data_IF_815345066968
#
_entry.id   IF_815345066968
#
_cell.length_a   1.000
_cell.length_b   1.000
_cell.length_c   1.000
_cell.angle_alpha   90.00
_cell.angle_beta   90.00
_cell.angle_gamma   90.00
#
_symmetry.space_group_name_H-M   'P 1'
#
loop_
_entity.id
_entity.type
_entity.pdbx_description
1 polymer ?
#
# COMPACT_ATOMS: atom_id res chain seq x y z
N UNK A 1 10.02 0.00 -49.92
CA UNK A 1 8.34 -0.45 -50.09
C UNK A 1 8.07 0.95 -50.40
N UNK A 2 7.31 0.83 -51.14
CA UNK A 2 6.15 2.04 -51.86
C UNK A 2 5.04 1.27 -52.22
N UNK A 3 3.53 1.14 -51.33
CA UNK A 3 2.78 0.75 -51.58
C UNK A 3 1.60 1.36 -52.47
N UNK A 4 1.19 1.42 -52.87
CA UNK A 4 -0.87 1.96 -53.16
C UNK A 4 -1.68 2.12 -52.32
N UNK A 5 -2.08 3.47 -51.85
CA UNK A 5 -2.85 3.84 -50.87
C UNK A 5 -4.39 3.14 -50.73
N UNK A 6 -4.35 3.61 -52.10
CA UNK A 6 -6.08 2.94 -51.80
C UNK A 6 -6.50 0.85 -52.25
N UNK A 7 -5.28 0.72 -52.78
CA UNK A 7 -5.64 -1.10 -53.13
C UNK A 7 -4.50 -1.70 -51.94
N UNK A 8 -3.28 -0.91 -51.27
CA UNK A 8 -2.43 -1.60 -50.57
C UNK A 8 -1.88 -2.34 -50.84
N UNK A 9 -1.43 -2.37 -52.23
CA UNK A 9 -0.43 -3.45 -52.91
C UNK A 9 0.50 -2.54 -53.13
N UNK A 10 1.89 -3.43 -53.27
CA UNK A 10 3.17 -3.17 -53.80
C UNK A 10 3.44 -2.77 -54.69
N UNK A 11 4.36 -1.06 -54.98
CA UNK A 11 3.82 -0.37 -56.53
C UNK A 11 5.47 -1.06 -56.32
N UNK A 12 6.38 -0.51 -55.70
CA UNK A 12 7.59 -0.48 -56.00
C UNK A 12 8.44 -1.19 -54.65
N UNK A 13 9.61 -1.79 -55.08
CA UNK A 13 10.63 -2.51 -54.35
C UNK A 13 11.89 -1.36 -53.88
N UNK A 14 11.90 -0.30 -53.53
CA UNK A 14 13.37 -0.01 -53.55
C UNK A 14 14.50 -0.24 -52.45
N UNK A 15 15.60 -0.04 -53.15
CA UNK A 15 16.86 -0.57 -52.87
C UNK A 15 17.10 -0.15 -51.40
N UNK A 16 16.96 0.60 -50.76
CA UNK A 16 17.32 1.54 -49.59
C UNK A 16 16.19 2.11 -49.01
N UNK A 17 15.99 3.35 -47.90
CA UNK A 17 15.26 3.88 -47.61
C UNK A 17 15.80 5.72 -47.41
N UNK A 18 17.12 5.78 -48.26
CA UNK A 18 17.62 7.23 -48.57
C UNK A 18 17.19 8.24 -48.79
N UNK A 19 17.65 9.55 -48.63
CA UNK A 19 16.31 10.20 -48.98
C UNK A 19 16.54 10.31 -50.49
N UNK A 20 17.63 10.17 -50.85
CA UNK A 20 18.32 10.38 -52.32
C UNK A 20 17.63 9.19 -53.05
N UNK A 21 17.10 7.94 -53.13
CA UNK A 21 16.97 6.60 -53.55
C UNK A 21 15.20 7.47 -53.55
N UNK A 22 14.53 7.94 -52.64
CA UNK A 22 13.02 8.04 -52.73
C UNK A 22 12.99 9.31 -53.54
N UNK A 23 13.37 10.30 -53.81
CA UNK A 23 13.45 11.72 -54.64
C UNK A 23 13.42 11.07 -55.89
N UNK A 24 14.61 10.38 -56.50
CA UNK A 24 14.41 9.99 -57.33
C UNK A 24 13.53 9.30 -58.52
N UNK A 25 12.78 8.09 -57.47
CA UNK A 25 11.84 7.21 -57.31
C UNK A 25 10.61 8.28 -57.55
N UNK A 26 10.43 9.45 -56.73
CA UNK A 26 9.41 10.49 -56.98
C UNK A 26 8.89 11.27 -58.10
N UNK A 27 10.67 11.62 -58.50
CA UNK A 27 10.59 12.40 -59.79
C UNK A 27 10.43 11.84 -61.11
N UNK A 28 10.79 10.15 -61.43
CA UNK A 28 10.08 8.85 -61.92
C UNK A 28 8.67 9.47 -62.33
N UNK A 29 7.72 9.05 -61.73
CA UNK A 29 6.45 8.86 -60.90
C UNK A 29 6.00 10.31 -60.51
N UNK A 30 5.84 11.60 -61.22
CA UNK A 30 5.65 12.61 -61.49
C UNK A 30 3.81 13.10 -61.05
N UNK A 31 3.13 11.81 -61.05
CA UNK A 31 1.26 12.02 -60.65
C UNK A 31 1.50 12.01 -59.35
N UNK A 32 2.52 11.41 -59.06
CA UNK A 32 2.17 11.01 -57.34
C UNK A 32 1.79 12.50 -56.09
N UNK A 33 0.74 12.66 -56.01
CA UNK A 33 -0.13 14.30 -55.55
C UNK A 33 0.20 13.70 -53.88
N UNK A 34 0.38 12.66 -53.31
CA UNK A 34 -0.44 12.20 -51.98
C UNK A 34 0.59 11.44 -51.28
N UNK A 35 1.35 11.47 -50.48
CA UNK A 35 2.43 10.77 -50.05
C UNK A 35 1.96 10.53 -48.39
N UNK A 36 1.96 9.30 -48.14
CA UNK A 36 1.35 8.92 -46.30
C UNK A 36 3.07 8.10 -46.05
N UNK A 37 3.52 8.59 -44.94
CA UNK A 37 4.54 8.01 -44.76
C UNK A 37 4.90 8.26 -42.63
N UNK A 38 5.65 7.10 -42.73
CA UNK A 38 6.06 7.39 -41.49
C UNK A 38 6.56 8.64 -40.80
N UNK A 39 7.34 8.12 -39.31
CA UNK A 39 8.41 9.87 -38.92
C UNK A 39 9.42 9.63 -39.18
N UNK A 40 10.07 9.19 -40.12
CA UNK A 40 11.23 8.76 -40.39
C UNK A 40 11.67 10.46 -41.28
N UNK A 41 12.80 11.10 -41.02
CA UNK A 41 12.90 12.12 -41.27
C UNK A 41 13.45 12.11 -42.74
N UNK A 42 14.23 11.11 -43.20
CA UNK A 42 14.80 10.88 -44.71
C UNK A 42 13.40 10.86 -45.90
N UNK A 43 12.55 10.22 -45.67
CA UNK A 43 11.23 10.39 -46.53
C UNK A 43 10.89 11.65 -46.58
N UNK A 44 10.41 12.80 -45.22
CA UNK A 44 9.98 13.71 -45.85
C UNK A 44 11.15 14.66 -46.25
N UNK A 45 12.32 14.39 -46.60
CA UNK A 45 13.45 15.31 -46.77
C UNK A 45 13.48 14.69 -48.73
N UNK A 46 13.54 13.14 -48.90
CA UNK A 46 13.15 12.88 -50.07
C UNK A 46 12.06 13.46 -50.47
N UNK A 47 10.98 13.38 -50.07
CA UNK A 47 9.57 13.85 -51.11
C UNK A 47 9.65 15.58 -51.03
N UNK A 48 9.91 16.41 -50.06
CA UNK A 48 10.34 17.63 -50.04
C UNK A 48 11.56 17.88 -51.64
N UNK A 49 12.50 17.23 -51.47
CA UNK A 49 13.54 17.48 -52.47
C UNK A 49 12.91 16.83 -53.91
N UNK A 50 12.13 15.68 -54.10
CA UNK A 50 11.16 15.83 -55.11
C UNK A 50 10.23 16.61 -55.65
N UNK A 51 9.44 16.54 -55.22
CA UNK A 51 8.59 18.12 -55.25
C UNK A 51 7.86 18.61 -53.96
N UNK A 52 7.88 19.86 -53.49
CA UNK A 52 7.01 20.54 -52.56
C UNK A 52 5.79 20.24 -52.75
N UNK A 53 4.94 20.54 -53.55
CA UNK A 53 3.73 20.12 -54.07
C UNK A 53 3.15 19.04 -53.72
N UNK A 54 3.63 17.74 -53.12
CA UNK A 54 3.56 16.46 -52.97
C UNK A 54 2.43 16.64 -51.58
N UNK A 55 1.43 16.26 -51.21
CA UNK A 55 0.77 16.45 -49.72
C UNK A 55 1.52 14.80 -49.21
N UNK A 56 2.38 15.41 -47.96
CA UNK A 56 2.73 14.45 -47.18
C UNK A 56 1.34 14.25 -45.45
N UNK A 57 1.21 13.13 -46.14
CA UNK A 57 0.05 12.79 -44.38
C UNK A 57 0.73 11.90 -43.79
N UNK A 58 0.86 11.70 -42.16
CA UNK A 58 1.30 11.49 -41.22
C UNK A 58 0.25 9.95 -41.38
N UNK A 59 1.48 8.80 -41.72
CA UNK A 59 0.53 6.99 -41.48
C UNK A 59 0.08 7.40 -40.01
N UNK A 60 -1.24 6.28 -40.34
CA UNK A 60 -2.27 6.34 -39.49
C UNK A 60 -1.87 5.20 -38.12
N UNK A 61 -1.25 4.37 -38.25
CA UNK A 61 -0.79 3.86 -37.20
C UNK A 61 0.31 4.19 -36.37
N UNK A 62 1.34 4.89 -37.37
CA UNK A 62 2.58 5.92 -36.93
C UNK A 62 1.43 7.33 -35.88
N UNK A 63 0.56 7.62 -36.18
CA UNK A 63 0.28 8.59 -35.46
C UNK A 63 -0.67 8.34 -34.32
N UNK A 64 -1.62 7.60 -34.23
CA UNK A 64 -2.17 6.82 -33.15
C UNK A 64 -1.05 6.45 -32.20
N UNK A 65 -0.33 5.99 -32.43
CA UNK A 65 0.68 5.03 -31.21
C UNK A 65 1.15 6.70 -31.04
N UNK A 66 1.98 7.39 -31.85
CA UNK A 66 2.39 9.08 -31.02
C UNK A 66 1.71 9.48 -30.12
N UNK A 67 0.27 9.27 -30.27
CA UNK A 67 -0.94 10.39 -29.38
C UNK A 67 -1.03 9.44 -28.31
N UNK A 68 -0.75 8.12 -28.92
CA UNK A 68 -1.46 7.40 -27.43
C UNK A 68 -0.46 7.54 -26.22
N UNK A 69 1.23 7.71 -26.85
CA UNK A 69 2.12 7.68 -26.11
C UNK A 69 2.19 8.72 -25.15
N UNK A 70 1.92 9.89 -26.03
CA UNK A 70 1.98 11.47 -25.78
C UNK A 70 0.92 11.40 -24.44
N UNK A 71 -0.71 11.06 -24.59
CA UNK A 71 -1.37 10.94 -23.65
C UNK A 71 -0.91 10.05 -22.57
N UNK A 72 -0.23 9.08 -22.64
CA UNK A 72 0.25 8.04 -21.63
C UNK A 72 0.97 9.01 -20.54
N UNK A 73 2.04 9.78 -21.16
CA UNK A 73 3.01 10.43 -20.70
C UNK A 73 2.46 11.72 -19.70
N UNK A 74 1.10 12.58 -20.71
CA UNK A 74 0.57 13.48 -19.63
C UNK A 74 -0.49 12.92 -18.80
N UNK A 75 -0.85 11.59 -19.05
CA UNK A 75 -1.55 10.99 -17.79
C UNK A 75 -0.85 10.54 -16.72
N UNK A 76 0.06 10.01 -16.84
CA UNK A 76 1.13 10.14 -15.97
C UNK A 76 2.11 11.42 -14.97
N UNK A 77 1.51 12.28 -15.99
CA UNK A 77 2.00 13.70 -15.14
C UNK A 77 1.35 14.16 -14.49
N UNK A 78 -0.09 14.06 -14.89
CA UNK A 78 -1.37 14.55 -14.41
C UNK A 78 -1.97 13.68 -12.76
N UNK A 79 -2.22 12.36 -13.25
CA UNK A 79 -2.53 12.16 -12.11
C UNK A 79 -1.44 11.53 -10.87
N UNK A 80 -2.01 11.61 -9.44
CA UNK A 80 -0.48 11.06 -8.75
C UNK A 80 -0.29 9.78 -8.89
N UNK A 81 0.72 9.16 -8.77
CA UNK A 81 1.05 8.14 -8.44
C UNK A 81 0.69 6.65 -7.54
N UNK A 82 -0.12 7.75 -6.56
CA UNK A 82 -0.93 6.75 -5.23
C UNK A 82 -1.86 7.79 -5.33
N UNK A 83 -2.95 6.95 -5.48
CA UNK A 83 -4.77 7.47 -5.13
C UNK A 83 -4.64 7.12 -3.99
N UNK A 84 -5.03 7.89 -2.67
CA UNK A 84 -5.82 7.73 -1.75
C UNK A 84 -7.16 7.27 -1.62
N UNK A 85 -8.08 6.58 -1.23
CA UNK A 85 -9.34 6.34 -1.16
C UNK A 85 -9.82 6.50 0.28
N UNK A 86 -10.35 7.22 1.00
CA UNK A 86 -11.09 6.93 2.16
C UNK A 86 -12.14 6.55 2.06
N UNK A 87 -12.28 5.17 2.26
CA UNK A 87 -13.44 4.33 2.68
C UNK A 87 -13.79 4.87 3.97
N UNK A 88 -14.76 5.46 4.37
CA UNK A 88 -15.52 6.17 5.42
C UNK A 88 -15.82 4.94 5.98
N UNK A 89 -15.36 3.30 6.69
CA UNK A 89 -15.79 2.53 7.37
C UNK A 89 -15.38 2.61 8.42
N UNK A 90 -16.03 3.15 9.21
CA UNK A 90 -16.09 3.35 10.81
C UNK A 90 -15.46 2.16 11.40
N UNK A 91 -15.29 0.83 11.18
CA UNK A 91 -14.76 -0.27 11.47
C UNK A 91 -13.85 -0.22 11.76
N UNK A 92 -13.08 -0.09 13.27
CA UNK A 92 -11.98 -0.40 13.11
C UNK A 92 -11.44 -1.92 12.96
N UNK A 93 -11.00 -2.39 12.39
CA UNK A 93 -10.38 -3.41 12.45
C UNK A 93 -9.65 -3.80 13.09
N UNK A 94 -10.40 -4.87 14.31
CA UNK A 94 -9.54 -5.62 15.35
C UNK A 94 -8.30 -6.09 15.18
N UNK A 95 -7.31 -5.79 16.06
CA UNK A 95 -5.99 -6.47 15.52
C UNK A 95 -6.10 -7.46 15.69
N UNK A 96 -5.70 -8.43 14.36
CA UNK A 96 -5.80 -10.00 14.39
C UNK A 96 -5.25 -10.27 15.29
N UNK A 97 -5.33 -10.78 16.82
CA UNK A 97 -4.73 -11.47 17.77
C UNK A 97 -4.20 -12.72 17.13
N UNK A 98 -2.83 -12.99 17.62
CA UNK A 98 -1.98 -14.40 17.08
C UNK A 98 -3.05 -15.44 18.54
N UNK A 99 -2.93 -16.63 18.11
CA UNK A 99 -3.72 -17.89 18.95
C UNK A 99 -3.21 -18.06 20.10
N UNK A 100 -2.41 -17.43 20.54
CA UNK A 100 -1.97 -17.53 21.99
C UNK A 100 -2.68 -16.37 22.93
N UNK A 101 -3.04 -14.99 21.95
CA UNK A 101 -3.17 -13.60 22.53
C UNK A 101 -4.89 -13.66 22.77
N UNK A 102 -5.50 -15.21 21.73
CA UNK A 102 -6.62 -15.03 21.09
C UNK A 102 -7.53 -16.15 22.39
N UNK A 103 -6.30 -17.15 23.08
CA UNK A 103 -6.52 -17.96 23.97
C UNK A 103 -6.90 -17.55 24.96
N UNK A 104 -5.71 -16.24 24.99
CA UNK A 104 -6.29 -15.23 26.87
C UNK A 104 -7.08 -14.59 26.95
N UNK A 105 -7.52 -13.97 25.67
CA UNK A 105 -9.17 -13.01 25.58
C UNK A 105 -9.82 -14.16 25.83
N UNK A 106 -9.77 -15.21 25.74
CA UNK A 106 -11.45 -16.51 25.94
C UNK A 106 -11.14 -16.25 27.24
N UNK A 107 -10.17 -16.76 27.52
CA UNK A 107 -9.86 -17.16 29.16
C UNK A 107 -10.33 -16.09 29.63
N UNK A 108 -9.68 -14.71 29.69
CA UNK A 108 -10.27 -13.71 30.66
C UNK A 108 -11.89 -13.34 30.42
N UNK A 109 -12.64 -13.99 28.71
CA UNK A 109 -13.76 -13.42 28.76
C UNK A 109 -14.71 -14.43 30.22
N UNK A 110 -14.27 -15.53 29.63
CA UNK A 110 -14.96 -16.89 30.03
C UNK A 110 -15.31 -16.65 31.84
N UNK A 111 -13.82 -16.02 32.57
CA UNK A 111 -13.96 -15.92 33.75
C UNK A 111 -14.53 -14.66 34.35
N UNK A 112 -15.04 -13.68 33.21
CA UNK A 112 -15.50 -12.41 33.55
C UNK A 112 -16.86 -12.78 33.43
N UNK A 113 -17.50 -13.37 32.42
CA UNK A 113 -18.60 -14.14 32.45
C UNK A 113 -19.36 -14.73 34.05
N UNK A 114 -18.46 -15.95 34.87
CA UNK A 114 -18.80 -16.33 35.33
C UNK A 114 -18.57 -15.40 36.67
N UNK A 115 -17.75 -14.67 36.66
CA UNK A 115 -17.79 -13.47 37.91
C UNK A 115 -19.11 -12.89 37.70
N UNK A 116 -19.49 -12.04 36.54
CA UNK A 116 -20.58 -11.50 36.92
C UNK A 116 -21.79 -12.44 37.06
N UNK A 117 -22.09 -13.79 36.61
CA UNK A 117 -23.08 -14.45 36.99
C UNK A 117 -23.56 -14.96 38.54
N UNK A 118 -21.87 -14.84 39.25
CA UNK A 118 -21.61 -14.79 40.85
C UNK A 118 -22.26 -13.32 41.49
N UNK A 119 -21.87 -12.32 40.65
CA UNK A 119 -22.08 -11.37 41.44
C UNK A 119 -23.82 -10.64 40.80
N UNK A 120 -23.99 -11.79 39.95
CA UNK A 120 -25.66 -11.36 39.69
C UNK A 120 -26.28 -12.32 41.00
N UNK A 121 -26.05 -13.48 41.04
CA UNK A 121 -26.60 -14.22 42.18
C UNK A 121 -26.47 -13.86 43.28
N UNK A 122 -25.44 -12.84 43.90
CA UNK A 122 -25.41 -12.38 45.29
C UNK A 122 -25.75 -10.95 45.21
N UNK A 123 -26.18 -10.47 44.50
CA UNK A 123 -27.08 -9.30 44.54
C UNK A 123 -29.00 -9.93 44.72
N UNK A 124 -28.81 -11.27 44.13
CA UNK A 124 -30.11 -11.62 44.58
C UNK A 124 -30.54 -12.28 45.67
N UNK A 125 -29.59 -12.07 46.56
CA UNK A 125 -29.66 -12.28 47.97
C UNK A 125 -29.45 -13.53 48.07
N UNK A 126 -28.34 -14.32 47.42
CA UNK A 126 -28.31 -15.92 47.85
C UNK A 126 -26.50 -15.16 48.60
N UNK A 127 -26.64 -16.01 49.68
CA UNK A 127 -25.35 -16.13 50.53
C UNK A 127 -23.67 -16.48 50.05
N UNK A 128 -22.55 -16.10 50.64
CA UNK A 128 -21.59 -16.44 50.21
C UNK A 128 -21.57 -17.77 50.38
N UNK A 129 -21.70 -18.14 51.25
CA UNK A 129 -21.79 -20.08 51.42
C UNK A 129 -22.75 -21.06 50.49
N UNK A 130 -23.40 -20.21 49.85
CA UNK A 130 -24.65 -21.50 49.05
C UNK A 130 -23.74 -20.79 47.93
N UNK A 131 -23.36 -19.80 47.33
CA UNK A 131 -22.77 -19.77 46.25
C UNK A 131 -21.40 -20.82 46.23
N UNK A 132 -20.83 -20.74 47.36
CA UNK A 132 -19.19 -21.68 47.33
C UNK A 132 -19.69 -22.99 46.98
N UNK A 133 -21.00 -23.35 47.73
CA UNK A 133 -21.30 -25.04 46.92
C UNK A 133 -21.87 -25.01 45.67
N UNK A 134 -22.33 -24.03 45.20
CA UNK A 134 -22.97 -24.15 44.08
C UNK A 134 -22.22 -23.92 42.93
N UNK A 135 -20.88 -23.54 42.83
CA UNK A 135 -19.89 -22.56 42.16
C UNK A 135 -19.05 -23.75 42.08
N UNK A 136 -18.80 -24.48 43.19
CA UNK A 136 -17.69 -25.33 43.68
C UNK A 136 -16.50 -24.57 43.80
N UNK A 137 -16.72 -23.16 44.47
CA UNK A 137 -15.39 -22.39 44.77
C UNK A 137 -15.33 -21.81 46.22
N UNK A 138 -13.76 -21.92 46.80
CA UNK A 138 -13.52 -21.60 47.70
C UNK A 138 -14.59 -20.27 48.22
N UNK A 139 -15.22 -19.71 49.70
CA UNK A 139 -15.23 -19.24 50.12
C UNK A 139 -14.40 -17.69 49.52
N UNK A 140 -13.36 -17.67 50.26
CA UNK A 140 -12.73 -16.31 49.93
C UNK A 140 -12.45 -16.21 48.14
N UNK A 141 -12.56 -16.96 46.87
CA UNK A 141 -12.62 -16.36 45.88
C UNK A 141 -14.20 -15.79 45.68
N UNK A 142 -14.78 -16.31 46.38
CA UNK A 142 -16.85 -15.96 45.78
C UNK A 142 -16.78 -14.61 46.18
N UNK A 143 -16.33 -14.24 47.60
CA UNK A 143 -16.06 -13.14 48.62
C UNK A 143 -14.97 -11.92 47.67
N UNK A 144 -13.98 -12.70 46.72
CA UNK A 144 -13.20 -11.91 45.82
C UNK A 144 -13.80 -11.48 44.36
N UNK A 145 -14.31 -12.03 44.11
CA UNK A 145 -15.58 -11.98 43.21
C UNK A 145 -16.37 -11.22 43.54
N UNK A 146 -17.67 -11.27 44.34
CA UNK A 146 -18.32 -10.11 45.11
C UNK A 146 -17.70 -8.40 44.47
N UNK A 147 -16.17 -8.64 44.90
CA UNK A 147 -16.11 -7.29 45.35
C UNK A 147 -15.01 -6.84 43.71
N UNK A 148 -15.02 -7.53 42.99
CA UNK A 148 -14.22 -7.34 41.08
C UNK A 148 -14.88 -6.55 41.01
N UNK A 149 -14.25 -5.14 40.36
CA UNK A 149 -14.79 -4.34 39.50
C UNK A 149 -14.56 -4.34 37.90
N UNK A 150 -13.90 -5.59 37.17
CA UNK A 150 -13.34 -5.63 35.84
C UNK A 150 -13.27 -7.27 35.67
N UNK A 151 -13.02 -7.40 34.38
CA UNK A 151 -12.09 -8.73 33.87
C UNK A 151 -10.71 -8.72 34.29
N UNK A 152 -10.16 -9.92 35.02
CA UNK A 152 -9.15 -10.54 35.56
C UNK A 152 -7.89 -10.48 34.62
N UNK A 153 -6.74 -9.16 35.13
CA UNK A 153 -6.11 -9.12 34.20
C UNK A 153 -4.80 -10.17 34.01
N UNK A 154 -4.16 -11.06 33.40
CA UNK A 154 -3.40 -12.00 34.02
C UNK A 154 -1.84 -11.56 33.19
N UNK A 155 -1.85 -10.08 32.34
CA UNK A 155 -0.46 -9.61 32.30
C UNK A 155 -0.13 -9.10 33.46
N UNK A 156 1.13 -9.69 34.40
CA UNK A 156 1.96 -9.32 35.18
C UNK A 156 2.81 -8.33 34.38
N UNK A 157 2.60 -6.96 34.90
CA UNK A 157 3.14 -6.02 34.50
C UNK A 157 4.29 -5.70 34.94
N UNK A 158 5.43 -6.02 34.67
CA UNK A 158 7.06 -5.75 35.05
C UNK A 158 7.29 -4.84 34.33
N UNK A 159 8.15 -3.95 35.32
CA UNK A 159 8.79 -2.46 34.51
C UNK A 159 9.94 -3.42 33.82
N UNK A 160 9.73 -2.49 32.70
CA UNK A 160 10.78 -2.84 31.69
C UNK A 160 11.98 -1.98 31.49
N UNK A 161 13.09 -2.26 31.63
CA UNK A 161 14.25 -1.12 31.19
C UNK A 161 14.19 -0.09 30.08
N UNK A 162 13.10 -0.62 29.27
CA UNK A 162 12.55 0.13 28.46
C UNK A 162 11.82 1.65 28.57
N UNK A 163 10.99 1.43 29.84
CA UNK A 163 9.72 2.54 30.22
C UNK A 163 10.25 3.51 30.25
N UNK A 164 11.21 4.28 30.48
CA UNK A 164 11.53 5.49 31.40
C UNK A 164 11.97 6.20 29.36
N UNK A 165 12.36 5.47 28.43
CA UNK A 165 12.72 5.72 26.90
C UNK A 165 11.70 5.78 26.00
N UNK A 166 10.28 5.78 26.58
CA UNK A 166 9.05 5.12 25.81
C UNK A 166 8.48 6.45 25.05
N UNK A 167 8.67 7.81 25.43
CA UNK A 167 8.43 9.13 24.99
C UNK A 167 9.78 9.01 23.57
N UNK A 168 11.16 9.00 24.06
CA UNK A 168 11.89 9.32 23.44
C UNK A 168 12.03 8.63 21.86
N UNK A 169 12.02 6.97 22.73
CA UNK A 169 11.70 5.94 21.02
C UNK A 169 10.36 6.28 20.23
N UNK A 170 9.40 7.08 20.93
CA UNK A 170 7.94 7.09 19.61
C UNK A 170 8.70 8.43 19.30
N UNK A 171 9.45 9.04 19.59
CA UNK A 171 10.05 10.64 19.05
C UNK A 171 10.80 10.19 17.93
N UNK A 172 11.71 9.20 17.63
CA UNK A 172 12.99 8.62 17.20
C UNK A 172 12.38 8.18 15.86
N UNK A 173 11.23 7.06 16.50
CA UNK A 173 10.77 6.51 15.07
C UNK A 173 9.49 7.29 14.16
N UNK A 174 9.22 8.42 14.52
CA UNK A 174 8.41 9.23 14.03
C UNK A 174 8.82 10.62 13.13
N UNK A 175 10.67 10.48 13.67
CA UNK A 175 11.45 10.96 12.28
C UNK A 175 11.96 10.18 11.48
N UNK A 176 11.96 8.75 11.64
CA UNK A 176 11.71 7.97 10.50
C UNK A 176 13.68 7.25 10.94
N UNK A 177 13.99 6.98 12.02
CA UNK A 177 15.11 6.52 12.83
C UNK A 177 14.70 5.19 12.38
N UNK A 178 16.26 4.22 12.00
CA UNK A 178 15.92 3.12 12.27
C UNK A 178 15.72 2.39 13.71
N UNK A 179 15.88 0.88 13.84
CA UNK A 179 16.06 0.60 14.91
C UNK A 179 17.40 0.54 15.44
N UNK A 180 18.41 0.64 14.55
CA UNK A 180 19.30 0.51 15.00
C UNK A 180 20.10 1.88 15.67
N UNK A 181 19.67 2.78 14.73
CA UNK A 181 19.82 4.22 15.09
C UNK A 181 19.15 4.75 16.71
N UNK A 182 18.05 4.33 16.42
CA UNK A 182 17.23 4.31 17.95
C UNK A 182 17.69 3.99 19.50
N UNK A 183 18.45 2.63 18.99
CA UNK A 183 19.19 2.28 19.88
C UNK A 183 20.68 2.87 20.42
N UNK A 184 21.29 3.15 19.39
CA UNK A 184 22.60 3.71 19.38
C UNK A 184 22.05 4.93 20.07
N UNK A 185 21.42 5.86 19.96
CA UNK A 185 20.94 7.65 20.70
C UNK A 185 20.51 6.70 21.97
N UNK A 186 19.44 5.88 22.09
CA UNK A 186 18.99 5.22 23.80
C UNK A 186 20.44 4.95 24.27
N UNK A 187 21.50 4.59 23.98
CA UNK A 187 22.22 4.05 24.71
C UNK A 187 23.39 5.21 24.99
N UNK A 188 23.83 6.51 24.39
CA UNK A 188 24.25 7.30 24.81
C UNK A 188 23.60 8.42 26.02
N UNK A 189 22.05 8.60 25.96
CA UNK A 189 21.27 8.96 26.88
C UNK A 189 21.26 7.89 28.02
N UNK A 190 22.02 6.87 27.55
CA UNK A 190 22.37 5.94 29.46
C UNK A 190 21.38 4.99 29.15
N UNK A 191 20.91 4.08 28.24
CA UNK A 191 19.98 3.26 28.61
C UNK A 191 21.04 2.00 28.36
N UNK A 192 20.84 0.73 29.26
CA UNK A 192 21.83 0.09 29.67
C UNK A 192 21.12 -1.69 29.18
N UNK A 193 19.48 -1.71 28.93
CA UNK A 193 18.35 -2.63 28.25
C UNK A 193 19.08 -3.56 26.73
N UNK A 194 18.72 -3.96 26.85
CA UNK A 194 18.75 -4.74 25.28
C UNK A 194 18.04 -4.17 23.98
N UNK A 195 19.14 -4.82 22.95
CA UNK A 195 18.57 -4.11 21.49
C UNK A 195 17.27 -4.46 21.39
N UNK A 196 17.28 -6.02 21.89
CA UNK A 196 15.64 -6.75 21.44
C UNK A 196 14.49 -6.05 22.28
N UNK A 197 14.78 -5.48 23.27
CA UNK A 197 13.77 -4.55 23.92
C UNK A 197 13.34 -3.33 22.90
N UNK A 198 14.25 -2.84 22.72
CA UNK A 198 14.05 -1.47 21.68
C UNK A 198 13.48 -2.06 20.32
N UNK A 199 13.74 -2.90 20.06
CA UNK A 199 13.27 -3.63 18.19
C UNK A 199 12.05 -3.99 19.06
N UNK A 200 11.36 -4.67 19.76
CA UNK A 200 9.74 -5.20 19.83
C UNK A 200 9.20 -3.82 20.54
N UNK A 201 9.78 -2.87 20.68
CA UNK A 201 8.62 -1.34 21.35
C UNK A 201 8.78 -0.96 20.09
N UNK A 202 9.90 -0.91 19.50
CA UNK A 202 9.48 -0.02 17.89
C UNK A 202 8.57 -0.63 16.62
N UNK A 203 9.00 -1.99 17.00
CA UNK A 203 7.86 -3.08 16.33
C UNK A 203 5.93 -2.52 16.72
N UNK A 204 6.19 -2.64 18.10
CA UNK A 204 4.72 -2.32 18.27
C UNK A 204 4.23 -1.06 18.24
N UNK A 205 4.89 -0.12 18.47
CA UNK A 205 4.76 1.56 17.47
C UNK A 205 4.18 1.27 16.31
N UNK A 206 5.21 0.29 15.05
CA UNK A 206 4.59 0.16 14.08
C UNK A 206 3.53 -0.68 13.65
N UNK A 207 3.36 -1.52 14.39
CA UNK A 207 1.99 -2.44 14.36
C UNK A 207 0.77 -1.79 14.56
N UNK A 208 0.58 -1.20 15.67
CA UNK A 208 0.18 -0.01 16.26
C UNK A 208 -0.36 1.21 14.62
N UNK A 209 0.96 2.12 14.37
CA UNK A 209 0.76 2.65 13.35
C UNK A 209 -0.25 2.50 12.02
N UNK A 210 0.07 0.99 11.63
CA UNK A 210 -0.13 0.13 10.65
C UNK A 210 -2.15 0.07 10.87
N UNK A 211 -2.46 -0.50 12.40
CA UNK A 211 -3.81 -0.65 11.91
C UNK A 211 -4.37 0.47 12.41
N UNK A 212 -4.05 1.45 13.17
CA UNK A 212 -4.54 2.90 13.03
C UNK A 212 -4.71 3.78 12.05
N UNK A 213 -3.84 3.38 11.22
CA UNK A 213 -3.94 3.68 9.36
C UNK A 213 -4.87 2.90 8.86
N UNK A 214 -5.22 1.87 9.42
CA UNK A 214 -6.14 1.00 8.51
C UNK A 214 -7.77 1.59 8.41
N UNK A 215 -8.06 2.98 9.18
CA UNK A 215 -9.12 3.74 8.84
C UNK A 215 -9.01 4.73 7.17
N UNK A 216 -7.95 4.24 6.78
CA UNK A 216 -7.63 4.73 4.88
C UNK A 216 -7.06 3.44 4.71
N UNK A 217 -7.89 3.26 3.84
CA UNK A 217 -7.90 1.78 2.88
C UNK A 217 -6.83 2.90 1.85
N UNK A 218 -5.59 2.61 1.93
CA UNK A 218 -5.24 3.25 0.67
C UNK A 218 -4.96 1.95 -0.04
N UNK A 219 -5.76 2.04 -1.35
CA UNK A 219 -5.63 1.15 -2.80
C UNK A 219 -4.56 1.77 -3.68
N UNK A 220 -3.10 1.34 -3.24
CA UNK A 220 -2.00 1.49 -3.96
C UNK A 220 -1.93 1.14 -5.34
N UNK A 221 -2.56 1.58 -6.41
CA UNK A 221 -2.71 1.10 -7.90
C UNK A 221 -1.66 1.18 -8.03
N UNK A 222 -0.35 0.64 -8.81
CA UNK A 222 1.26 0.96 -8.83
C UNK A 222 0.50 0.91 -10.55
N UNK A 223 1.29 1.74 -11.04
CA UNK A 223 0.58 2.11 -12.68
C UNK A 223 1.97 1.43 -13.41
N UNK A 224 1.44 0.32 -13.73
CA UNK A 224 2.31 -0.92 -14.47
C UNK A 224 1.64 -0.38 -16.23
#
# INVERSE_FOLDING_TARGET
>A
MICDLQTHKPLALLPDRRPETVTAWLQMNPFVQVVSRDGFTAFRQGITQADSSIRQIYDRFHFIRNAKKQLDTCAASIVPAKITWSDSTDAAEEIPLTRAEKQTRDRQKRKWELVQEIQEAFKRGKNLSRLAREYDLDWRTIQKYTKMKGPPNYQRQRARLTDPFNERMRKLEKEGNTVKEIYSALQIEGYTGTYSGVRTFVQSIRKDRKHNTSGEKVLSISRR
#
